data_IF_474794380207
#
_entry.id   IF_474794380207
#
_cell.length_a   1.000
_cell.length_b   1.000
_cell.length_c   1.000
_cell.angle_alpha   90.00
_cell.angle_beta   90.00
_cell.angle_gamma   90.00
#
_symmetry.space_group_name_H-M   'P 1'
#
loop_
_entity.id
_entity.type
_entity.pdbx_description
1 polymer ?
#
# COMPACT_ATOMS: atom_id res chain seq x y z
N UNK A 1 8.50 22.24 1.45
CA UNK A 1 7.19 21.84 1.07
C UNK A 1 6.92 20.15 0.61
N UNK A 2 5.77 19.74 1.24
CA UNK A 2 6.34 17.99 1.04
C UNK A 2 4.74 18.04 -0.14
N UNK A 3 5.63 17.69 -1.19
CA UNK A 3 4.31 18.16 -2.29
C UNK A 3 3.28 16.55 -2.03
N UNK A 4 3.72 15.53 -1.37
CA UNK A 4 3.22 14.23 -1.29
C UNK A 4 2.01 14.53 -0.18
N UNK A 5 2.21 15.34 1.00
CA UNK A 5 1.17 15.94 1.99
C UNK A 5 0.14 16.60 1.33
N UNK A 6 0.56 17.64 0.18
CA UNK A 6 -0.02 18.57 -0.26
C UNK A 6 -1.28 17.92 -1.18
N UNK A 7 -0.86 16.80 -1.59
CA UNK A 7 -1.73 16.08 -2.48
C UNK A 7 -2.80 15.15 -1.74
N UNK A 8 -2.57 14.90 -0.17
CA UNK A 8 -3.21 13.84 0.12
C UNK A 8 -4.44 15.14 0.91
N UNK A 9 -3.85 16.09 1.57
CA UNK A 9 -4.69 17.11 1.83
C UNK A 9 -5.94 17.67 1.35
N UNK A 10 -5.75 17.58 -0.66
CA UNK A 10 -7.08 18.01 -1.37
C UNK A 10 -7.46 16.64 -2.26
N UNK A 11 -7.27 15.20 -1.65
CA UNK A 11 -7.93 13.96 -2.00
C UNK A 11 -8.50 13.49 -0.80
N UNK A 12 -9.80 13.03 -1.54
CA UNK A 12 -10.54 12.06 -1.01
C UNK A 12 -10.51 11.03 -0.12
N UNK A 13 -9.61 10.56 0.45
CA UNK A 13 -8.85 8.65 0.76
C UNK A 13 -9.94 7.96 1.60
N UNK A 14 -10.80 8.48 1.97
CA UNK A 14 -11.62 8.20 2.98
C UNK A 14 -12.29 6.62 2.34
N UNK A 15 -12.95 6.84 1.36
CA UNK A 15 -14.12 5.64 0.49
C UNK A 15 -13.24 5.30 -0.33
N UNK A 16 -11.67 5.49 -0.57
CA UNK A 16 -11.20 5.07 -1.52
C UNK A 16 -11.22 3.05 -1.99
N UNK A 17 -11.48 2.64 -0.83
CA UNK A 17 -11.41 1.40 -1.10
C UNK A 17 -13.04 0.35 -0.63
N UNK A 18 -14.02 1.63 -0.74
CA UNK A 18 -15.34 0.67 -0.47
C UNK A 18 -16.23 1.64 -1.93
N UNK A 19 -15.36 2.20 -2.13
CA UNK A 19 -16.43 3.56 -3.56
C UNK A 19 -17.37 2.37 -4.33
N UNK A 20 -16.78 1.50 -4.93
CA UNK A 20 -17.13 0.48 -6.14
C UNK A 20 -16.39 -0.84 -6.13
N UNK A 21 -16.93 -1.49 -7.04
CA UNK A 21 -16.55 -2.78 -6.71
C UNK A 21 -14.54 -3.62 -7.15
N UNK A 22 -14.87 -2.33 -8.28
CA UNK A 22 -13.06 -2.35 -8.98
C UNK A 22 -11.87 -2.02 -7.80
N UNK A 23 -12.28 -0.91 -6.80
CA UNK A 23 -11.19 -0.42 -5.53
C UNK A 23 -11.74 -1.29 -4.40
N UNK A 24 -12.77 -2.01 -4.23
CA UNK A 24 -13.52 -3.25 -3.20
C UNK A 24 -12.27 -4.77 -3.00
N UNK A 25 -11.92 -4.87 -4.55
CA UNK A 25 -10.96 -5.87 -4.74
C UNK A 25 -9.75 -5.73 -3.84
N UNK A 26 -9.35 -4.35 -4.48
CA UNK A 26 -7.42 -4.25 -3.37
C UNK A 26 -8.03 -5.18 -1.79
N UNK A 27 -8.98 -4.16 -1.06
CA UNK A 27 -9.69 -4.55 0.54
C UNK A 27 -9.94 -6.13 0.83
N UNK A 28 -10.58 -6.43 -0.10
CA UNK A 28 -11.14 -7.75 0.28
C UNK A 28 -10.14 -8.79 -0.16
N UNK A 29 -9.08 -8.89 -0.91
CA UNK A 29 -7.91 -9.89 -1.72
C UNK A 29 -6.97 -9.63 -0.40
N UNK A 30 -6.69 -8.17 -0.04
CA UNK A 30 -5.81 -8.11 1.08
C UNK A 30 -6.10 -8.04 2.54
N UNK A 31 -7.17 -8.40 3.20
CA UNK A 31 -7.42 -8.56 4.12
C UNK A 31 -7.36 -10.31 4.48
N UNK A 32 -8.42 -10.77 3.16
CA UNK A 32 -8.14 -12.28 3.19
C UNK A 32 -6.57 -12.85 2.91
N UNK A 33 -5.73 -12.30 2.68
CA UNK A 33 -4.43 -12.79 2.69
C UNK A 33 -4.02 -12.52 3.97
N UNK A 34 -3.86 -11.83 4.37
CA UNK A 34 -3.33 -11.13 5.54
C UNK A 34 -4.02 -11.94 6.93
N UNK A 35 -5.44 -12.60 7.08
CA UNK A 35 -5.81 -13.25 7.58
C UNK A 35 -5.13 -14.70 8.09
N UNK A 36 -4.44 -15.15 6.76
CA UNK A 36 -4.29 -16.14 6.62
C UNK A 36 -2.45 -16.37 7.46
N UNK A 37 -1.96 -15.22 7.76
CA UNK A 37 -0.49 -14.46 8.13
C UNK A 37 -0.50 -14.46 9.55
N UNK A 38 -1.52 -13.29 9.74
CA UNK A 38 -1.47 -12.44 11.06
C UNK A 38 -1.84 -13.27 11.91
N UNK A 39 -0.99 -13.90 12.62
CA UNK A 39 -1.62 -14.49 14.64
C UNK A 39 -2.55 -13.47 15.16
N UNK A 40 -3.13 -14.03 16.04
CA UNK A 40 -4.09 -13.35 16.96
C UNK A 40 -3.08 -12.04 17.71
N UNK A 41 -4.10 -10.95 18.38
CA UNK A 41 -3.25 -10.22 19.59
C UNK A 41 -2.08 -9.67 18.99
N UNK A 42 -1.68 -9.26 18.49
CA UNK A 42 -0.19 -9.09 17.56
C UNK A 42 -0.23 -7.35 17.84
N UNK A 43 0.79 -6.78 18.12
CA UNK A 43 1.25 -5.37 18.17
C UNK A 43 1.93 -4.80 16.90
N UNK A 44 0.78 -3.77 16.03
CA UNK A 44 0.68 -3.71 14.69
C UNK A 44 1.20 -2.10 14.64
N UNK A 45 2.03 -1.96 13.52
CA UNK A 45 2.61 -0.31 13.61
C UNK A 45 2.03 -0.01 12.24
N UNK A 46 1.06 0.75 11.53
CA UNK A 46 0.30 0.95 10.80
C UNK A 46 1.30 2.18 10.37
N UNK A 47 2.51 2.33 9.53
CA UNK A 47 3.32 3.39 9.26
C UNK A 47 2.68 4.14 8.38
N UNK A 48 1.79 4.17 7.55
CA UNK A 48 1.06 5.63 6.83
C UNK A 48 -0.57 4.95 6.81
N UNK A 49 -1.27 5.09 7.53
CA UNK A 49 -2.46 4.27 7.61
C UNK A 49 -3.52 5.27 6.48
N UNK A 50 -3.38 6.26 6.22
CA UNK A 50 -4.87 7.22 5.57
C UNK A 50 -5.40 7.14 6.29
N UNK A 51 -6.83 6.76 6.25
CA UNK A 51 -7.62 6.56 6.78
C UNK A 51 -7.79 6.08 7.53
N UNK A 52 -7.11 5.08 7.71
CA UNK A 52 -7.48 3.81 8.81
C UNK A 52 -7.95 2.61 8.33
N UNK A 53 -8.25 2.41 6.91
CA UNK A 53 -9.44 1.29 6.81
C UNK A 53 -8.69 0.15 7.46
N UNK A 54 -6.63 -0.37 6.94
CA UNK A 54 -6.75 -1.34 7.37
C UNK A 54 -6.41 -1.20 9.44
N UNK A 55 -6.01 -0.03 9.58
CA UNK A 55 -5.77 0.05 11.18
C UNK A 55 -6.90 -0.48 11.70
N UNK A 56 -8.29 0.14 11.55
CA UNK A 56 -9.36 0.22 11.84
C UNK A 56 -9.88 -1.58 11.72
N UNK A 57 -9.68 -2.13 11.21
CA UNK A 57 -10.14 -3.63 10.21
C UNK A 57 -9.02 -4.41 11.47
N UNK A 58 -7.68 -4.66 11.64
CA UNK A 58 -7.08 -4.98 12.33
C UNK A 58 -7.60 -4.76 13.96
N UNK A 59 -8.01 -3.73 14.12
CA UNK A 59 -8.05 -3.31 16.20
C UNK A 59 -9.65 -4.29 15.85
N UNK A 60 -10.54 -3.97 14.88
CA UNK A 60 -11.41 -4.54 15.38
C UNK A 60 -11.42 -6.71 14.96
N UNK A 61 -10.36 -6.45 15.02
CA UNK A 61 -9.87 -7.90 15.46
C UNK A 61 -9.18 -8.96 16.48
N UNK A 62 -9.22 -7.25 17.52
CA UNK A 62 -8.49 -7.62 18.64
C UNK A 62 -7.07 -7.44 18.83
N UNK A 63 -6.03 -7.02 17.91
CA UNK A 63 -4.79 -6.17 17.61
C UNK A 63 -4.37 -5.34 18.53
N UNK A 64 -3.46 -4.83 18.90
CA UNK A 64 -3.02 -3.49 19.38
C UNK A 64 -2.20 -2.88 18.51
N UNK A 65 -3.22 -2.23 17.59
CA UNK A 65 -2.32 -1.53 16.48
C UNK A 65 -2.67 0.44 17.21
N UNK A 66 -1.05 0.32 16.27
CA UNK A 66 -0.50 2.29 16.36
C UNK A 66 -0.74 2.49 15.04
N UNK A 67 -1.47 3.28 14.43
CA UNK A 67 -1.75 3.98 13.37
C UNK A 67 -0.96 5.87 13.26
N UNK A 68 -0.66 5.28 12.21
CA UNK A 68 0.62 6.80 12.33
C UNK A 68 0.76 7.11 10.55
N UNK A 69 0.29 8.57 9.90
CA UNK A 69 0.30 8.76 8.53
C UNK A 69 0.94 10.20 8.78
N UNK A 70 1.79 10.52 7.55
CA UNK A 70 2.83 12.13 7.50
C UNK A 70 1.37 13.31 7.41
N UNK A 71 0.46 12.76 6.75
CA UNK A 71 -0.90 14.05 6.55
C UNK A 71 -1.35 13.98 7.44
N UNK A 72 -1.73 14.94 8.29
CA UNK A 72 -2.76 15.58 9.33
C UNK A 72 -4.14 15.75 9.34
N UNK A 73 -4.18 15.36 8.00
CA UNK A 73 -5.70 15.38 7.92
C UNK A 73 -6.19 13.96 8.07
N UNK A 74 -5.41 12.63 7.80
CA UNK A 74 -5.82 11.54 7.69
C UNK A 74 -5.83 11.15 9.27
N UNK A 75 -4.88 11.35 9.95
CA UNK A 75 -5.06 11.74 11.77
C UNK A 75 -6.51 12.05 11.75
N UNK A 76 -7.28 13.28 11.59
CA UNK A 76 -8.02 13.72 12.12
C UNK A 76 -9.14 13.07 11.86
N UNK A 77 -9.08 12.22 10.48
CA UNK A 77 -10.27 11.44 10.35
C UNK A 77 -10.28 10.24 10.83
N UNK A 78 -9.01 9.57 11.26
CA UNK A 78 -8.64 8.45 11.92
C UNK A 78 -9.12 8.69 13.58
N UNK A 79 -8.90 10.07 14.37
CA UNK A 79 -9.27 10.41 15.72
C UNK A 79 -11.19 10.53 15.39
N UNK A 80 -11.28 10.81 14.38
CA UNK A 80 -12.96 11.27 14.62
C UNK A 80 -13.88 9.59 14.60
N UNK A 81 -13.02 9.02 13.55
CA UNK A 81 -13.71 7.57 13.54
C UNK A 81 -13.56 6.97 14.47
N UNK A 82 -12.43 6.82 15.56
CA UNK A 82 -12.30 5.83 16.65
C UNK A 82 -13.26 6.91 17.69
N UNK A 83 -13.71 7.86 17.73
CA UNK A 83 -14.84 8.53 18.87
C UNK A 83 -16.17 7.37 18.68
N UNK A 84 -16.37 7.03 17.55
CA UNK A 84 -17.59 5.99 18.01
C UNK A 84 -16.91 4.82 17.88
N UNK A 85 -16.00 3.95 18.66
CA UNK A 85 -15.46 2.99 18.55
C UNK A 85 -15.64 2.28 19.70
N UNK A 86 -15.23 1.17 20.05
CA UNK A 86 -15.34 0.42 21.64
C UNK A 86 -13.51 -0.17 21.58
N UNK A 87 -12.70 0.57 21.17
CA UNK A 87 -11.29 0.13 21.53
C UNK A 87 -10.32 1.39 21.20
N UNK A 88 -9.00 1.20 22.18
CA UNK A 88 -8.07 2.02 21.97
C UNK A 88 -7.40 1.94 20.84
N UNK A 89 -6.57 3.24 20.16
CA UNK A 89 -5.55 2.99 18.94
C UNK A 89 -4.73 4.00 19.54
N UNK A 90 -3.56 3.85 19.55
CA UNK A 90 -2.38 5.01 19.31
C UNK A 90 -2.52 5.39 18.11
N UNK A 91 -2.77 6.71 17.64
CA UNK A 91 -2.55 7.55 16.72
C UNK A 91 -1.79 8.82 17.00
N UNK A 92 -0.63 9.17 15.28
CA UNK A 92 -0.31 10.46 15.75
C UNK A 92 0.63 10.65 14.33
N UNK A 93 0.85 12.08 13.69
CA UNK A 93 1.32 12.15 12.78
C UNK A 93 2.75 11.94 12.82
N UNK A 94 3.29 11.05 11.82
CA UNK A 94 4.84 10.41 11.77
C UNK A 94 5.26 10.16 10.19
N UNK A 95 6.70 10.77 10.01
CA UNK A 95 7.08 10.14 8.53
C UNK A 95 7.89 9.61 9.43
N UNK A 96 7.34 7.89 7.91
CA UNK A 96 7.64 6.62 8.13
C UNK A 96 9.29 6.82 7.96
N UNK A 97 10.04 7.71 7.64
CA UNK A 97 11.54 8.20 7.22
C UNK A 97 12.12 8.02 8.78
N UNK A 98 11.38 8.71 9.86
CA UNK A 98 11.74 8.84 11.24
C UNK A 98 10.43 8.44 12.36
N UNK A 99 11.09 7.41 12.46
CA UNK A 99 10.40 6.47 13.73
C UNK A 99 10.96 6.65 15.18
N UNK A 100 11.20 7.57 15.28
CA UNK A 100 13.04 7.65 16.68
C UNK A 100 11.72 7.70 18.13
N UNK A 101 10.36 8.20 17.93
CA UNK A 101 9.99 8.08 18.84
C UNK A 101 9.18 6.61 19.09
N UNK A 102 9.76 5.31 18.62
CA UNK A 102 9.46 3.67 18.60
C UNK A 102 10.58 3.86 19.22
N UNK A 103 10.98 2.17 20.36
CA UNK A 103 12.16 1.72 20.71
C UNK A 103 12.51 0.14 19.25
N UNK A 104 13.09 -0.01 19.44
CA UNK A 104 13.60 -1.03 19.13
C UNK A 104 13.15 -2.09 18.94
N UNK A 105 13.02 -3.03 18.29
CA UNK A 105 11.69 -4.32 18.28
C UNK A 105 10.54 -4.00 19.34
N UNK A 106 9.99 -2.84 18.80
CA UNK A 106 8.33 -2.37 19.73
C UNK A 106 7.23 -3.03 19.00
N UNK A 107 7.53 -3.97 17.66
CA UNK A 107 6.07 -4.23 17.15
C UNK A 107 6.11 -5.67 16.40
N UNK A 108 5.38 -6.71 16.26
CA UNK A 108 5.09 -7.64 15.79
C UNK A 108 5.15 -7.79 14.59
N UNK A 109 4.48 -6.86 13.54
CA UNK A 109 4.17 -6.19 11.99
C UNK A 109 4.22 -5.06 11.75
N UNK A 110 4.85 -4.52 11.02
CA UNK A 110 4.87 -3.20 10.52
C UNK A 110 4.44 -3.41 8.81
N UNK A 111 3.17 -2.70 9.19
CA UNK A 111 2.53 -2.28 7.74
C UNK A 111 3.32 -0.80 7.09
N UNK A 112 3.54 -0.91 5.65
CA UNK A 112 4.67 -0.17 5.01
C UNK A 112 3.70 0.21 3.95
N UNK A 113 2.63 0.20 3.86
CA UNK A 113 1.39 0.11 2.59
C UNK A 113 1.36 1.88 2.05
N UNK A 114 2.25 2.79 1.74
CA UNK A 114 2.22 3.97 1.55
C UNK A 114 3.38 4.52 1.10
N UNK A 115 4.63 4.62 1.99
CA UNK A 115 5.68 5.64 1.78
C UNK A 115 6.73 4.88 0.98
N UNK A 116 6.76 3.46 0.40
CA UNK A 116 7.73 3.21 -0.24
C UNK A 116 7.53 3.44 -1.45
N UNK A 117 6.45 3.51 -1.70
CA UNK A 117 6.14 4.63 -3.57
C UNK A 117 5.51 5.94 -3.74
N UNK A 118 6.05 6.30 -2.25
CA UNK A 118 6.05 8.14 -2.49
C UNK A 118 7.91 8.32 -2.30
N UNK A 119 8.40 7.37 -1.59
CA UNK A 119 10.01 7.76 -1.85
C UNK A 119 10.61 7.51 -2.80
N UNK A 120 10.48 9.03 -3.56
CA UNK A 120 11.32 8.57 -5.16
C UNK A 120 13.09 8.51 -4.88
N UNK A 121 13.95 8.59 -4.17
CA UNK A 121 14.96 8.81 -3.76
C UNK A 121 15.68 7.17 -2.95
N UNK A 122 16.81 6.79 -3.33
CA UNK A 122 16.92 5.35 -2.67
C UNK A 122 17.24 5.43 -1.69
N UNK A 123 17.91 6.61 -1.14
CA UNK A 123 18.39 7.39 -0.02
C UNK A 123 17.05 7.19 1.34
N UNK A 124 16.01 8.00 0.78
CA UNK A 124 14.42 8.06 1.48
C UNK A 124 13.84 6.48 1.37
N UNK A 125 13.79 5.75 1.03
CA UNK A 125 13.09 4.34 0.82
C UNK A 125 14.32 3.48 1.69
N UNK A 126 15.81 3.36 1.72
CA UNK A 126 16.58 2.85 2.90
C UNK A 126 16.22 3.05 4.14
N UNK A 127 16.19 4.57 4.37
CA UNK A 127 15.62 5.07 5.56
C UNK A 127 14.81 4.74 6.39
N UNK A 128 13.56 4.83 5.33
CA UNK A 128 11.84 4.23 5.42
C UNK A 128 12.36 2.31 5.87
N UNK A 129 13.26 1.95 4.96
CA UNK A 129 13.37 0.45 5.46
C UNK A 129 13.84 0.12 6.65
N UNK A 130 14.93 0.62 6.94
CA UNK A 130 16.14 0.70 8.33
C UNK A 130 14.74 1.17 9.31
N UNK A 131 14.16 2.08 9.25
CA UNK A 131 13.59 2.19 10.25
C UNK A 131 12.10 1.54 10.38
N UNK A 132 11.12 0.72 9.76
CA UNK A 132 10.44 -0.13 9.50
C UNK A 132 11.21 -1.58 10.26
N UNK A 133 12.76 -1.66 10.16
CA UNK A 133 13.43 -2.98 10.41
C UNK A 133 14.00 -2.93 11.89
N UNK A 134 14.06 -1.91 12.13
CA UNK A 134 14.24 -1.02 13.80
C UNK A 134 13.40 -1.13 14.26
N UNK A 135 11.98 -0.96 14.19
CA UNK A 135 11.03 -0.85 15.39
C UNK A 135 10.45 -2.68 15.05
N UNK A 136 10.57 -3.44 13.89
CA UNK A 136 10.30 -4.58 13.83
C UNK A 136 10.85 -5.00 14.73
N UNK A 137 10.21 -6.27 15.43
CA UNK A 137 11.19 -7.67 16.57
C UNK A 137 11.53 -8.60 15.20
N UNK A 138 13.09 -8.95 16.60
CA UNK A 138 12.90 -10.32 15.35
C UNK A 138 11.63 -11.14 15.59
N UNK A 139 12.11 -11.93 14.17
CA UNK A 139 10.72 -12.70 13.45
C UNK A 139 9.44 -12.13 13.22
N UNK A 140 9.23 -10.96 12.95
CA UNK A 140 8.14 -10.07 13.03
C UNK A 140 8.13 -10.28 11.30
N UNK A 141 6.94 -9.59 10.70
CA UNK A 141 6.56 -9.28 9.47
C UNK A 141 6.38 -7.99 9.25
N UNK A 142 7.20 -7.88 8.43
CA UNK A 142 7.18 -6.41 7.06
C UNK A 142 6.01 -6.68 6.09
N UNK A 143 4.86 -5.82 5.87
CA UNK A 143 4.20 -5.96 4.97
C UNK A 143 4.24 -4.36 4.16
N UNK A 144 5.22 -4.76 2.90
CA UNK A 144 5.17 -3.45 2.27
C UNK A 144 4.36 -3.72 0.82
N UNK A 145 3.26 -2.25 0.35
CA UNK A 145 2.87 -2.36 -0.92
C UNK A 145 3.54 -1.09 -1.19
N UNK A 146 3.61 -1.77 -3.00
CA UNK A 146 4.36 -1.27 -4.12
C UNK A 146 3.43 -1.02 -5.41
N UNK A 147 3.78 -0.06 -6.41
CA UNK A 147 3.27 -0.23 -7.44
C UNK A 147 3.68 -0.20 -8.83
N UNK A 148 3.48 -1.60 -9.46
CA UNK A 148 4.29 -2.32 -10.38
C UNK A 148 4.80 -1.30 -11.71
N UNK A 149 5.74 -0.89 -12.24
CA UNK A 149 5.86 0.31 -12.98
C UNK A 149 5.82 0.12 -14.51
N UNK A 150 5.22 -1.87 -14.61
CA UNK A 150 4.75 -2.08 -16.14
C UNK A 150 3.14 -2.21 -16.53
N UNK A 151 2.68 -1.80 -15.16
CA UNK A 151 1.00 -1.93 -14.79
C UNK A 151 0.46 -0.40 -15.04
N UNK A 152 1.75 0.62 -14.30
CA UNK A 152 1.01 1.80 -14.45
C UNK A 152 0.84 2.70 -15.71
N UNK A 153 2.01 2.45 -16.71
CA UNK A 153 1.65 2.90 -18.29
C UNK A 153 0.05 2.76 -18.68
N UNK A 154 -0.11 1.65 -19.10
CA UNK A 154 -1.41 0.90 -19.35
C UNK A 154 -2.62 1.68 -18.62
N UNK A 155 -2.83 1.34 -17.83
CA UNK A 155 -3.51 1.88 -16.75
C UNK A 155 -4.15 3.69 -16.57
N UNK A 156 -2.73 4.90 -16.76
CA UNK A 156 -3.25 5.84 -17.15
C UNK A 156 -3.29 5.94 -18.46
N UNK A 157 -2.75 5.28 -19.63
CA UNK A 157 -2.91 5.72 -21.11
C UNK A 157 -4.46 5.20 -21.55
N UNK A 158 -4.49 4.40 -20.84
CA UNK A 158 -6.04 3.83 -20.84
C UNK A 158 -7.38 4.63 -20.45
N UNK A 159 -6.90 5.78 -19.35
CA UNK A 159 -8.00 6.16 -18.60
C UNK A 159 -8.13 7.34 -19.18
N UNK A 160 -6.71 8.24 -19.72
CA UNK A 160 -6.72 9.35 -21.01
C UNK A 160 -5.67 9.25 -21.49
N UNK A 161 -6.16 9.89 -22.95
CA UNK A 161 -5.24 9.42 -24.53
C UNK A 161 -3.97 10.54 -24.44
N UNK A 162 -4.35 11.55 -23.27
CA UNK A 162 -2.65 12.53 -23.20
C UNK A 162 -1.83 12.19 -22.78
N UNK A 163 -1.67 10.84 -21.86
CA UNK A 163 -0.96 9.95 -21.14
C UNK A 163 -0.35 8.67 -21.91
N UNK A 164 -0.64 8.82 -23.09
CA UNK A 164 0.03 8.05 -24.04
C UNK A 164 0.87 8.38 -24.60
N UNK A 165 2.33 8.42 -23.95
CA UNK A 165 3.15 9.32 -24.45
C UNK A 165 4.93 8.81 -24.49
N UNK A 166 5.76 8.82 -25.60
CA UNK A 166 6.70 7.76 -25.30
C UNK A 166 7.73 8.28 -24.15
N UNK A 167 7.52 9.53 -23.96
CA UNK A 167 8.75 9.98 -23.31
C UNK A 167 8.37 9.58 -21.88
N UNK A 168 7.31 9.71 -21.14
CA UNK A 168 6.50 9.13 -20.04
C UNK A 168 6.57 7.15 -19.85
N UNK A 169 6.25 6.94 -21.10
CA UNK A 169 6.64 5.09 -20.77
C UNK A 169 7.78 5.14 -21.22
N UNK A 170 8.80 5.19 -21.91
CA UNK A 170 10.29 5.68 -21.27
C UNK A 170 10.96 5.87 -19.75
N UNK A 171 10.58 7.01 -19.85
CA UNK A 171 10.82 7.21 -18.39
C UNK A 171 10.04 6.55 -16.81
N UNK A 172 9.20 5.69 -17.11
CA UNK A 172 8.41 4.59 -16.02
C UNK A 172 9.40 4.00 -16.85
N UNK A 173 9.74 3.04 -17.47
CA UNK A 173 10.18 1.81 -17.88
C UNK A 173 11.37 2.06 -17.14
N UNK A 174 13.07 2.98 -17.78
CA UNK A 174 14.34 3.30 -16.90
C UNK A 174 14.14 3.57 -15.44
N UNK A 175 13.64 4.45 -15.41
CA UNK A 175 13.83 4.93 -13.91
C UNK A 175 12.54 4.44 -13.06
N UNK A 176 10.76 4.29 -13.46
CA UNK A 176 9.84 3.58 -12.41
C UNK A 176 9.72 5.06 -11.30
N UNK A 177 10.56 6.64 -11.70
CA UNK A 177 10.26 7.73 -10.98
C UNK A 177 9.14 8.90 -11.84
N UNK A 178 8.19 9.12 -11.42
CA UNK A 178 7.90 9.95 -11.56
C UNK A 178 7.34 11.48 -10.76
N UNK A 179 7.77 12.62 -11.01
CA UNK A 179 7.96 13.63 -9.95
C UNK A 179 6.73 14.58 -10.08
N UNK A 180 6.35 15.50 -9.30
CA UNK A 180 5.31 16.53 -8.99
C UNK A 180 5.14 17.91 -9.98
N UNK A 181 6.49 17.74 -10.70
CA UNK A 181 6.69 19.22 -11.53
C UNK A 181 7.19 18.24 -12.98
N UNK A 182 7.08 17.02 -12.83
CA UNK A 182 6.99 16.36 -14.57
C UNK A 182 5.94 17.06 -15.55
N UNK A 183 6.15 17.12 -16.90
CA UNK A 183 4.96 17.85 -17.29
C UNK A 183 3.42 16.49 -17.68
N UNK A 184 4.16 15.80 -17.81
CA UNK A 184 3.08 14.61 -17.56
C UNK A 184 2.96 13.82 -16.58
N UNK A 185 3.07 14.55 -15.01
CA UNK A 185 2.75 13.85 -13.97
C UNK A 185 1.15 13.72 -13.65
N UNK A 186 1.10 12.63 -13.53
CA UNK A 186 -1.03 12.71 -13.13
C UNK A 186 -1.31 12.30 -11.49
N UNK A 187 -0.48 12.21 -10.70
CA UNK A 187 -0.73 12.53 -9.37
C UNK A 187 0.23 12.79 -8.21
N UNK A 188 1.33 12.71 -7.83
CA UNK A 188 2.37 12.81 -6.95
C UNK A 188 3.88 12.58 -7.16
N UNK A 189 4.80 12.62 -6.49
CA UNK A 189 6.06 12.09 -6.40
C UNK A 189 5.74 10.85 -5.82
N UNK A 190 6.12 10.03 -6.89
CA UNK A 190 5.99 8.48 -7.04
C UNK A 190 7.33 7.75 -7.74
N UNK A 191 6.84 6.72 -6.88
CA UNK A 191 8.34 5.79 -7.49
C UNK A 191 7.59 4.39 -7.87
N UNK A 192 7.87 3.62 -9.24
CA UNK A 192 6.80 2.72 -9.57
C UNK A 192 8.02 1.55 -9.25
N UNK A 193 8.09 0.21 -8.59
CA UNK A 193 9.07 -0.58 -8.79
C UNK A 193 8.46 -1.97 -9.63
N UNK A 194 9.54 -2.81 -10.08
CA UNK A 194 9.30 -4.51 -10.42
C UNK A 194 9.52 -5.46 -9.26
N UNK A 195 8.90 -6.26 -9.60
CA UNK A 195 8.63 -7.54 -8.33
C UNK A 195 10.08 -8.02 -8.17
N UNK A 196 11.10 -7.88 -9.25
CA UNK A 196 12.75 -8.51 -9.40
C UNK A 196 13.71 -7.05 -8.28
N UNK A 197 12.61 -6.04 -8.36
CA UNK A 197 13.42 -5.20 -7.37
C UNK A 197 13.34 -5.13 -6.04
N UNK A 198 11.95 -5.71 -5.83
CA UNK A 198 11.29 -5.80 -4.78
C UNK A 198 11.80 -7.04 -3.63
N UNK A 199 11.95 -8.01 -4.41
CA UNK A 199 12.56 -8.95 -4.60
C UNK A 199 13.92 -8.94 -3.84
N UNK A 200 14.83 -8.02 -4.38
CA UNK A 200 16.26 -7.74 -4.43
C UNK A 200 16.35 -6.73 -2.94
N UNK A 201 15.13 -6.07 -2.85
CA UNK A 201 15.56 -5.19 -1.73
C UNK A 201 15.17 -6.16 -0.33
N UNK A 202 14.31 -6.69 -0.55
CA UNK A 202 13.97 -7.80 0.82
C UNK A 202 15.32 -8.85 0.39
N UNK A 203 15.85 -9.51 0.06
CA UNK A 203 16.73 -10.24 0.37
C UNK A 203 17.99 -9.37 0.66
N UNK A 204 18.60 -7.93 -0.01
CA UNK A 204 19.58 -7.31 0.64
C UNK A 204 19.28 -6.71 2.13
N UNK A 205 18.50 -6.59 2.63
CA UNK A 205 17.63 -6.32 4.08
C UNK A 205 17.41 -8.37 4.71
N UNK A 206 17.92 -9.03 4.08
CA UNK A 206 18.12 -10.60 4.59
C UNK A 206 16.09 -11.09 5.59
N UNK A 207 15.63 -10.16 4.46
CA UNK A 207 14.00 -10.58 5.36
C UNK A 207 13.80 -12.00 4.31
N UNK A 208 12.97 -12.78 4.66
CA UNK A 208 12.45 -14.29 4.70
C UNK A 208 11.30 -14.13 3.97
N UNK A 209 11.20 -14.15 2.26
CA UNK A 209 9.79 -13.42 1.89
C UNK A 209 8.81 -15.01 2.05
N UNK A 210 7.51 -14.27 3.00
CA UNK A 210 6.66 -15.18 3.52
C UNK A 210 5.67 -15.43 2.37
N UNK A 211 5.26 -14.37 1.83
CA UNK A 211 4.19 -14.04 0.80
C UNK A 211 4.53 -12.90 -0.33
N UNK A 212 3.90 -12.94 -1.07
CA UNK A 212 3.93 -11.83 -2.30
C UNK A 212 2.34 -12.08 -3.13
N UNK A 213 2.03 -10.98 -3.36
CA UNK A 213 0.58 -11.51 -4.21
C UNK A 213 -0.04 -9.66 -4.38
N UNK A 214 -0.89 -10.24 -5.44
CA UNK A 214 -1.40 -8.84 -6.33
C UNK A 214 -2.34 -8.44 -5.40
N UNK A 215 -3.04 -7.10 -5.36
CA UNK A 215 -3.96 -6.98 -4.65
C UNK A 215 -5.28 -6.48 -5.29
N UNK A 216 -5.46 -6.67 -6.65
CA UNK A 216 -6.30 -6.21 -7.19
C UNK A 216 -6.49 -6.31 -8.81
N UNK A 217 -5.18 -6.93 -9.10
CA UNK A 217 -4.76 -7.17 -10.63
C UNK A 217 -5.27 -6.32 -11.61
N UNK A 218 -6.13 -7.06 -12.71
CA UNK A 218 -6.71 -6.12 -13.40
C UNK A 218 -8.08 -5.20 -13.32
N UNK A 219 -8.84 -5.41 -12.36
CA UNK A 219 -9.84 -5.27 -11.96
C UNK A 219 -9.65 -3.36 -12.13
N UNK A 220 -9.20 -2.81 -12.18
CA UNK A 220 -8.83 -1.00 -12.11
C UNK A 220 -9.39 -0.25 -13.51
N UNK A 221 -8.34 -1.31 -14.56
CA UNK A 221 -8.54 -1.38 -16.30
C UNK A 221 -9.88 -1.65 -16.43
N UNK A 222 -10.34 -2.74 -15.88
CA UNK A 222 -12.06 -3.20 -16.47
C UNK A 222 -13.19 -2.69 -15.39
N UNK A 223 -12.57 -1.36 -14.64
CA UNK A 223 -13.43 -0.95 -13.68
C UNK A 223 -15.12 -0.71 -14.33
N UNK A 224 -15.16 0.07 -16.08
CA UNK A 224 -16.47 -0.12 -16.25
C UNK A 224 -17.14 -1.11 -16.47
N UNK A 225 -16.65 -1.95 -16.16
CA UNK A 225 -17.62 -3.72 -16.05
C UNK A 225 -17.40 -3.82 -14.64
N UNK A 226 -16.78 -4.19 -14.39
CA UNK A 226 -16.38 -4.36 -12.92
C UNK A 226 -17.55 -4.21 -11.94
N UNK A 227 -17.31 -2.82 -12.21
CA UNK A 227 -18.50 -2.02 -11.19
C UNK A 227 -19.95 -2.44 -11.73
N UNK A 228 -20.54 -2.86 -12.46
CA UNK A 228 -21.84 -3.19 -13.11
C UNK A 228 -22.18 -4.16 -12.57
N UNK A 229 -20.78 -5.18 -11.38
CA UNK A 229 -21.39 -6.57 -11.24
C UNK A 229 -22.29 -6.43 -10.49
N UNK A 230 -23.39 -7.50 -9.92
CA UNK A 230 -23.95 -7.52 -8.67
C UNK A 230 -23.01 -8.25 -7.57
N UNK A 231 -23.42 -8.47 -6.34
CA UNK A 231 -22.53 -9.24 -5.37
C UNK A 231 -22.44 -10.88 -5.38
N UNK A 232 -22.96 -11.83 -6.22
CA UNK A 232 -22.63 -12.65 -6.79
C UNK A 232 -21.58 -12.77 -8.34
N UNK A 233 -21.72 -11.80 -8.86
CA UNK A 233 -20.28 -12.02 -9.96
C UNK A 233 -19.22 -11.37 -9.10
N UNK A 234 -19.25 -10.36 -8.16
CA UNK A 234 -18.36 -9.35 -7.81
C UNK A 234 -17.52 -10.64 -6.72
N UNK A 235 -18.63 -11.87 -6.02
CA UNK A 235 -18.13 -12.53 -5.20
C UNK A 235 -17.14 -13.51 -6.36
N UNK A 236 -17.76 -14.15 -7.06
CA UNK A 236 -17.33 -14.86 -8.05
C UNK A 236 -15.21 -14.69 -8.56
N UNK A 237 -15.56 -13.24 -8.96
CA UNK A 237 -14.23 -12.18 -9.21
C UNK A 237 -13.49 -12.53 -8.15
N UNK A 238 -13.58 -12.08 -6.87
CA UNK A 238 -13.10 -12.29 -5.65
C UNK A 238 -12.25 -13.58 -5.53
N UNK A 239 -12.59 -14.33 -5.59
CA UNK A 239 -12.67 -16.24 -5.30
C UNK A 239 -11.56 -16.04 -6.05
N UNK A 240 -12.11 -15.98 -8.02
CA UNK A 240 -10.96 -15.93 -8.46
C UNK A 240 -9.85 -15.14 -8.64
N UNK A 241 -9.38 -14.65 -8.29
CA UNK A 241 -8.36 -13.16 -8.16
C UNK A 241 -7.51 -14.23 -6.63
N UNK A 242 -8.34 -14.31 -6.07
CA UNK A 242 -7.71 -14.37 -4.65
C UNK A 242 -6.78 -16.10 -5.14
N UNK A 243 -7.34 -16.78 -5.60
CA UNK A 243 -6.36 -18.21 -6.30
C UNK A 243 -5.93 -17.91 -7.72
N UNK A 244 -5.35 -16.82 -8.05
CA UNK A 244 -4.45 -16.44 -9.18
C UNK A 244 -3.52 -15.47 -8.11
N UNK A 245 -4.03 -14.72 -7.34
CA UNK A 245 -3.22 -13.67 -7.08
C UNK A 245 -1.62 -13.55 -6.56
N UNK A 246 -0.96 -14.49 -6.26
CA UNK A 246 -0.24 -14.87 -6.04
C UNK A 246 0.87 -15.68 -7.23
N UNK A 247 0.28 -15.60 -8.61
CA UNK A 247 0.95 -15.88 -9.80
C UNK A 247 1.87 -14.95 -10.53
N UNK A 248 3.16 -15.12 -10.61
CA UNK A 248 4.05 -14.24 -11.17
C UNK A 248 3.49 -12.99 -12.40
N UNK A 249 2.66 -13.95 -13.19
CA UNK A 249 1.73 -13.18 -14.25
C UNK A 249 0.74 -12.15 -13.78
N UNK A 250 0.42 -12.09 -12.56
CA UNK A 250 -0.36 -11.34 -11.81
C UNK A 250 0.17 -10.33 -11.24
N UNK A 251 1.47 -10.63 -10.52
CA UNK A 251 1.91 -9.61 -9.80
C UNK A 251 2.42 -8.06 -10.50
N UNK A 252 2.83 -8.64 -12.13
CA UNK A 252 3.18 -7.75 -13.15
C UNK A 252 2.02 -6.43 -13.70
N UNK A 253 0.51 -7.29 -13.49
CA UNK A 253 -0.78 -7.00 -14.18
C UNK A 253 -1.63 -6.11 -13.12
N UNK A 254 -1.20 -6.12 -11.62
CA UNK A 254 -1.90 -5.53 -10.91
C UNK A 254 -1.78 -4.15 -10.91
N UNK A 255 -2.44 -3.10 -10.08
CA UNK A 255 -2.35 -1.60 -9.84
C UNK A 255 -1.74 -1.61 -8.42
N UNK A 256 -1.87 -2.16 -7.80
CA UNK A 256 -1.20 -2.63 -6.12
C UNK A 256 -0.46 -4.28 -5.77
N UNK A 257 0.64 -4.02 -5.46
CA UNK A 257 1.11 -5.93 -4.97
C UNK A 257 1.74 -5.40 -3.31
N UNK A 258 1.63 -6.27 -3.00
CA UNK A 258 2.20 -6.95 -1.10
C UNK A 258 3.06 -7.75 -1.50
N UNK A 259 4.09 -7.34 -0.70
CA UNK A 259 5.59 -8.21 -0.62
C UNK A 259 5.52 -8.01 1.12
N UNK A 260 5.29 -9.24 1.19
CA UNK A 260 5.45 -10.11 2.98
C UNK A 260 6.83 -11.02 3.53
N UNK A 261 7.49 -9.95 4.37
CA UNK A 261 8.76 -11.03 4.85
C UNK A 261 8.69 -10.55 5.98
N UNK A 262 9.74 -11.65 6.64
CA UNK A 262 10.11 -12.38 7.76
C UNK A 262 11.15 -11.93 8.32
N UNK A 263 11.33 -10.84 9.42
CA UNK A 263 12.65 -10.59 9.98
C UNK A 263 13.70 -11.31 10.31
#
# INVERSE_FOLDING_TARGET
>A
MNYVVDSYENYKEENRLTTNNARRIEFVTTTRVLDEIIGTKSKILDCAAGTGIYAFWLADKGHDVTATDITPRHIDIINRTLTNKNYHMNISVLDATDMSCFSDDSFDIVFNMGPFYHLITEKQREKCMKECLRVLRKGGLLVTAYIPRYYVFQYIATSNEKYLDEHLAKQLIETGVLKHDDEKCFWTDTYYSSKEEMDSIYQRYRLKIVDHFAQDGLAPLLSQKVDKWDENQFKTWCDYHYSVCREQSVLGASNHVIIIGRK
#
